data_IF_402097464894
#
_entry.id   IF_402097464894
#
_cell.length_a   1.000
_cell.length_b   1.000
_cell.length_c   1.000
_cell.angle_alpha   90.00
_cell.angle_beta   90.00
_cell.angle_gamma   90.00
#
_symmetry.space_group_name_H-M   'P 1'
#
loop_
_entity.id
_entity.type
_entity.pdbx_description
1 polymer ?
#
# COMPACT_ATOMS: atom_id res chain seq x y z
N UNK A 1 -25.59 26.42 24.00
CA UNK A 1 -24.72 25.04 23.27
C UNK A 1 -23.43 25.01 23.13
N UNK A 2 -22.44 24.63 23.43
CA UNK A 2 -20.94 24.75 22.67
C UNK A 2 -20.87 23.84 21.34
N UNK A 3 -21.01 24.20 20.49
CA UNK A 3 -20.63 23.47 19.05
C UNK A 3 -19.47 22.57 19.48
N UNK A 4 -19.79 21.37 18.61
CA UNK A 4 -18.36 20.33 18.35
C UNK A 4 -17.30 21.03 17.90
N UNK A 5 -17.59 22.24 16.98
CA UNK A 5 -16.77 22.99 16.44
C UNK A 5 -16.01 23.92 17.36
N UNK A 6 -16.00 24.12 18.19
CA UNK A 6 -15.63 24.90 19.46
C UNK A 6 -14.29 24.67 19.86
N UNK A 7 -12.93 24.98 19.26
CA UNK A 7 -11.58 24.68 19.61
C UNK A 7 -11.13 24.97 21.10
N UNK A 8 -12.21 24.71 21.56
CA UNK A 8 -11.53 23.79 23.39
C UNK A 8 -10.12 23.62 22.68
N UNK A 9 -8.94 24.23 22.92
CA UNK A 9 -7.69 23.69 22.69
C UNK A 9 -6.97 22.60 23.93
N UNK A 10 -8.36 21.96 24.64
CA UNK A 10 -7.73 20.89 25.41
C UNK A 10 -7.19 19.80 24.65
N UNK A 11 -5.82 19.45 24.87
CA UNK A 11 -5.26 18.26 23.92
C UNK A 11 -5.77 17.34 23.72
N UNK A 12 -7.27 16.92 24.20
CA UNK A 12 -7.75 15.95 24.00
C UNK A 12 -7.53 15.17 22.01
N UNK A 13 -7.54 14.16 21.90
CA UNK A 13 -7.71 13.33 21.04
C UNK A 13 -9.33 13.83 19.99
N UNK A 14 -8.99 14.48 18.99
CA UNK A 14 -10.40 14.25 18.20
C UNK A 14 -10.26 13.53 16.68
N UNK A 15 -10.39 12.19 17.05
CA UNK A 15 -10.22 11.19 16.02
C UNK A 15 -11.50 11.07 15.05
N UNK A 16 -11.22 10.83 13.50
CA UNK A 16 -12.30 9.85 12.92
C UNK A 16 -12.56 8.51 12.99
N UNK A 17 -13.59 8.21 14.01
CA UNK A 17 -13.68 6.62 14.11
C UNK A 17 -13.66 5.79 12.46
N UNK A 18 -13.29 4.78 12.49
CA UNK A 18 -12.92 3.97 11.60
C UNK A 18 -12.81 2.51 11.07
N UNK A 19 -13.23 1.50 10.42
CA UNK A 19 -13.59 0.58 10.80
C UNK A 19 -12.24 -0.48 11.03
N UNK A 20 -11.31 0.19 10.72
CA UNK A 20 -9.69 -0.66 10.77
C UNK A 20 -9.34 -0.28 12.14
N UNK A 21 -9.71 0.82 12.94
CA UNK A 21 -9.75 0.84 14.28
C UNK A 21 -7.56 1.44 14.67
N UNK A 22 -7.43 2.31 13.37
CA UNK A 22 -6.29 2.54 13.49
C UNK A 22 -5.67 4.19 13.69
N UNK A 23 -5.29 5.26 14.14
CA UNK A 23 -5.44 6.28 14.61
C UNK A 23 -5.13 6.95 12.91
N UNK A 24 -4.48 6.50 11.92
CA UNK A 24 -4.15 7.18 10.86
C UNK A 24 -4.88 5.82 9.63
N UNK A 25 -4.88 6.42 8.22
CA UNK A 25 -4.78 5.69 7.34
C UNK A 25 -3.54 4.70 6.61
N UNK A 26 -3.18 4.21 6.57
CA UNK A 26 -2.32 3.53 5.65
C UNK A 26 -2.86 2.85 4.49
N UNK A 27 -2.70 3.72 3.37
CA UNK A 27 -2.78 3.47 1.95
C UNK A 27 -1.65 2.82 1.13
N UNK A 28 -2.08 1.31 0.96
CA UNK A 28 -0.89 0.53 0.35
C UNK A 28 -1.10 0.05 -1.04
N UNK A 29 -0.65 0.57 -2.38
CA UNK A 29 -0.99 0.71 -3.48
C UNK A 29 -0.26 -0.43 -4.62
N UNK A 30 0.00 -1.33 -5.06
CA UNK A 30 0.94 -1.66 -5.59
C UNK A 30 0.93 -1.14 -7.01
N UNK A 31 1.88 -0.49 -7.75
CA UNK A 31 2.03 0.72 -8.50
C UNK A 31 2.36 0.16 -9.78
N UNK A 32 3.78 -0.46 -9.91
CA UNK A 32 3.71 -1.53 -11.07
C UNK A 32 4.80 -2.28 -10.96
N UNK A 33 4.57 -3.25 -11.76
CA UNK A 33 5.17 -4.86 -11.95
C UNK A 33 6.33 -5.29 -13.19
N UNK A 34 7.67 -4.93 -12.87
CA UNK A 34 8.59 -4.78 -13.45
C UNK A 34 8.74 -6.38 -13.78
N UNK A 35 9.97 -6.66 -14.26
CA UNK A 35 10.76 -8.14 -14.72
C UNK A 35 10.71 -8.77 -13.26
N UNK A 36 11.54 -8.32 -12.45
CA UNK A 36 12.40 -8.41 -11.68
C UNK A 36 11.91 -8.03 -10.34
N UNK A 37 11.67 -6.67 -10.41
CA UNK A 37 11.32 -6.11 -9.43
C UNK A 37 9.66 -5.60 -9.66
N UNK A 38 9.63 -4.76 -8.54
CA UNK A 38 7.76 -4.43 -8.49
C UNK A 38 7.57 -3.32 -7.18
N UNK A 39 6.97 -2.74 -7.40
CA UNK A 39 6.55 -1.16 -6.34
C UNK A 39 5.13 -0.96 -5.67
N UNK A 40 5.67 0.02 -4.88
CA UNK A 40 3.96 -0.50 -3.61
C UNK A 40 4.24 1.28 -3.59
N UNK A 41 3.25 2.17 -3.86
CA UNK A 41 3.26 3.07 -2.94
C UNK A 41 2.15 3.32 -1.93
N UNK A 42 3.15 3.61 -0.51
CA UNK A 42 2.45 4.42 0.82
C UNK A 42 2.23 5.45 1.03
N UNK A 43 0.59 5.47 1.41
CA UNK A 43 0.40 6.88 1.71
C UNK A 43 -0.35 6.50 3.13
N UNK A 44 0.27 7.35 4.22
CA UNK A 44 -0.02 7.64 5.37
C UNK A 44 -0.73 8.91 5.47
N UNK A 45 -2.24 8.93 6.16
CA UNK A 45 -3.16 10.05 6.45
C UNK A 45 -3.36 9.87 7.73
N UNK A 46 -3.09 10.94 8.78
CA UNK A 46 -3.71 11.14 9.82
C UNK A 46 -5.13 11.15 10.19
N UNK A 47 -5.88 10.64 11.18
CA UNK A 47 -7.35 10.85 11.49
C UNK A 47 -7.51 11.71 12.51
N UNK A 48 -6.70 12.43 13.08
CA UNK A 48 -6.81 13.07 14.15
C UNK A 48 -6.73 14.79 13.79
N UNK A 49 -7.80 15.44 13.97
CA UNK A 49 -8.28 16.79 13.99
C UNK A 49 -7.49 18.07 14.75
N UNK A 50 -7.18 17.23 16.22
CA UNK A 50 -6.32 18.13 16.85
C UNK A 50 -5.20 17.89 17.52
N UNK A 51 -4.59 16.70 16.80
CA UNK A 51 -2.64 16.52 17.09
C UNK A 51 -2.16 16.19 15.84
N UNK A 52 -0.99 16.54 16.04
CA UNK A 52 0.11 16.14 15.16
C UNK A 52 0.97 14.75 15.34
N UNK A 53 1.19 14.12 14.73
CA UNK A 53 2.48 12.84 15.38
C UNK A 53 3.68 13.16 15.17
N UNK A 54 4.35 13.59 16.03
CA UNK A 54 6.04 13.66 15.74
C UNK A 54 7.05 12.41 15.85
N UNK A 55 8.33 12.06 15.09
CA UNK A 55 8.70 11.16 14.82
C UNK A 55 8.08 9.65 14.87
N UNK A 56 6.57 9.62 14.21
CA UNK A 56 6.20 8.63 13.56
C UNK A 56 6.76 7.24 12.96
N UNK A 57 6.49 6.43 13.47
CA UNK A 57 6.94 4.65 12.73
C UNK A 57 5.57 3.77 12.61
N UNK A 58 5.81 3.35 11.36
CA UNK A 58 5.17 2.17 10.81
C UNK A 58 5.87 0.77 10.60
N UNK A 59 5.69 0.14 11.41
CA UNK A 59 6.19 -1.09 11.09
C UNK A 59 5.28 -2.25 10.28
N UNK A 60 5.99 -2.89 9.11
CA UNK A 60 4.62 -3.41 8.49
C UNK A 60 4.96 -4.69 8.47
N UNK A 61 5.08 -6.05 8.72
CA UNK A 61 5.31 -7.62 8.19
C UNK A 61 4.77 -7.80 7.08
N UNK A 62 5.69 -8.35 5.94
CA UNK A 62 5.44 -8.55 4.41
C UNK A 62 6.39 -10.14 4.25
N UNK A 63 6.20 -10.54 3.72
CA UNK A 63 7.74 -11.62 3.15
C UNK A 63 8.33 -11.42 2.54
N UNK A 64 8.00 -10.41 1.39
CA UNK A 64 9.16 -10.10 0.57
C UNK A 64 9.72 -8.46 0.80
N UNK A 65 9.54 -8.08 2.19
CA UNK A 65 10.50 -7.06 3.33
C UNK A 65 11.42 -7.67 3.50
N UNK A 66 11.98 -8.95 3.43
CA UNK A 66 13.46 -9.11 3.59
C UNK A 66 14.44 -9.24 2.25
N UNK A 67 13.71 -9.11 1.14
CA UNK A 67 14.23 -8.08 0.27
C UNK A 67 13.69 -7.05 -0.43
N UNK A 68 14.03 -6.04 0.36
CA UNK A 68 13.44 -5.11 -0.01
C UNK A 68 14.77 -3.87 -0.45
N UNK A 69 14.84 -3.25 -1.95
CA UNK A 69 15.73 -2.72 -2.55
C UNK A 69 16.00 -1.54 -1.89
N UNK A 70 14.87 -0.48 -2.13
CA UNK A 70 15.12 0.46 -2.22
C UNK A 70 13.72 1.21 -1.50
N UNK A 71 13.97 2.12 -0.44
CA UNK A 71 12.68 3.26 -0.08
C UNK A 71 13.06 4.45 -0.12
N UNK A 72 12.11 4.81 -0.87
CA UNK A 72 11.59 6.83 -1.31
C UNK A 72 11.26 7.27 -0.25
N UNK A 73 11.51 8.76 0.12
CA UNK A 73 11.11 9.47 1.05
C UNK A 73 11.44 9.04 2.36
N UNK A 74 10.75 8.25 2.59
CA UNK A 74 11.69 7.10 4.38
C UNK A 74 12.49 6.70 4.36
N UNK A 75 12.62 7.20 5.95
CA UNK A 75 13.76 6.05 6.34
C UNK A 75 13.49 4.59 6.81
N UNK A 76 14.41 3.14 7.03
CA UNK A 76 13.98 2.23 6.97
C UNK A 76 15.04 1.41 7.71
N UNK A 77 14.58 0.42 8.66
CA UNK A 77 15.03 -0.18 9.78
C UNK A 77 14.01 -1.34 9.83
N UNK A 78 15.15 -2.63 9.30
CA UNK A 78 14.58 -4.06 9.72
C UNK A 78 14.41 -4.61 10.99
N UNK A 79 13.36 -4.90 11.38
CA UNK A 79 13.38 -5.64 12.49
C UNK A 79 13.55 -7.21 12.32
N UNK A 80 14.27 -7.45 13.01
CA UNK A 80 14.45 -9.10 13.49
C UNK A 80 15.10 -9.44 14.66
N UNK A 81 13.54 -9.31 15.16
CA UNK A 81 13.82 -9.68 16.77
C UNK A 81 14.12 -11.48 17.06
N UNK A 82 14.37 -12.04 16.32
CA UNK A 82 14.42 -13.63 16.30
C UNK A 82 14.93 -13.84 14.78
N UNK A 83 15.78 -14.03 14.94
CA UNK A 83 16.92 -14.26 13.00
C UNK A 83 16.33 -14.90 12.27
N UNK A 84 15.09 -15.81 12.83
CA UNK A 84 14.45 -16.58 11.46
C UNK A 84 13.23 -15.30 10.71
N UNK A 85 13.19 -14.68 11.65
CA UNK A 85 11.91 -13.91 11.12
C UNK A 85 12.11 -12.42 10.28
N UNK A 86 12.56 -12.29 8.98
CA UNK A 86 13.20 -11.17 8.26
C UNK A 86 11.82 -10.93 7.29
N UNK A 87 10.85 -10.74 7.68
CA UNK A 87 9.53 -10.05 6.81
C UNK A 87 9.04 -8.55 7.98
N UNK A 88 9.64 -8.67 8.48
CA UNK A 88 8.97 -7.19 9.31
C UNK A 88 10.11 -6.08 9.64
N UNK A 89 9.80 -4.70 8.67
CA UNK A 89 10.42 -3.38 8.96
C UNK A 89 9.75 -2.36 9.24
N UNK A 90 10.02 -1.35 9.67
CA UNK A 90 9.97 -0.12 10.56
C UNK A 90 10.36 0.87 9.41
N UNK A 91 9.19 1.55 9.26
CA UNK A 91 9.47 2.81 8.15
C UNK A 91 9.04 4.17 9.31
N UNK A 92 9.88 5.20 8.87
CA UNK A 92 10.05 5.89 9.61
C UNK A 92 10.09 7.78 9.24
N UNK A 93 10.07 8.43 9.86
CA UNK A 93 10.04 10.31 8.39
C UNK A 93 11.53 10.54 8.42
N UNK A 94 11.95 10.94 7.67
CA UNK A 94 13.48 11.82 7.62
C UNK A 94 13.49 13.13 8.29
N UNK A 95 14.20 13.37 9.15
CA UNK A 95 14.34 14.40 10.17
C UNK A 95 14.68 15.59 9.21
N UNK A 96 13.47 16.50 9.84
CA UNK A 96 13.30 17.51 8.94
C UNK A 96 12.97 17.51 7.44
N UNK A 97 12.01 17.10 7.18
CA UNK A 97 11.19 16.06 5.68
C UNK A 97 9.95 15.88 6.13
N UNK A 98 9.95 15.10 6.44
CA UNK A 98 8.03 14.37 6.64
C UNK A 98 8.36 13.37 7.96
N UNK A 99 9.66 13.64 9.45
CA UNK A 99 8.86 13.38 10.60
C UNK A 99 8.13 13.54 11.38
N UNK A 100 7.32 14.60 10.79
CA UNK A 100 6.42 15.33 11.29
C UNK A 100 5.05 15.00 10.90
N UNK A 101 4.02 14.48 10.95
CA UNK A 101 2.67 14.13 10.57
C UNK A 101 1.73 14.58 10.98
N UNK A 102 0.90 15.75 10.23
CA UNK A 102 0.28 16.93 10.72
C UNK A 102 -0.83 16.00 10.76
N UNK A 103 -1.72 17.21 11.52
CA UNK A 103 -3.31 16.61 11.81
C UNK A 103 -4.11 16.67 10.16
N UNK A 104 -5.09 15.97 10.68
CA UNK A 104 -6.21 15.58 9.51
C UNK A 104 -6.73 17.05 8.67
N UNK A 105 -6.17 16.70 7.76
CA UNK A 105 -6.48 17.81 6.62
C UNK A 105 -5.61 17.48 4.84
N UNK A 106 -5.56 18.98 4.81
CA UNK A 106 -4.98 18.66 2.99
C UNK A 106 -3.37 18.69 2.99
N UNK A 107 -2.43 18.92 4.41
CA UNK A 107 -1.74 18.65 4.34
C UNK A 107 -1.05 17.88 5.32
N UNK A 108 -2.10 16.85 5.93
CA UNK A 108 -2.07 15.75 6.99
C UNK A 108 -1.73 14.45 6.33
N UNK A 109 -0.96 14.79 5.08
CA UNK A 109 -0.31 13.09 4.33
C UNK A 109 0.78 13.24 3.95
N UNK A 110 1.49 11.82 4.29
CA UNK A 110 3.22 11.24 3.78
C UNK A 110 2.93 10.59 2.71
N UNK A 111 4.08 10.35 2.03
CA UNK A 111 3.61 9.58 1.07
C UNK A 111 5.28 8.79 0.43
N UNK A 112 5.60 7.58 0.72
CA UNK A 112 6.70 6.86 -0.13
C UNK A 112 6.54 5.70 -0.82
N UNK A 113 7.54 5.54 -1.98
CA UNK A 113 7.23 4.52 -2.69
C UNK A 113 8.81 3.12 -2.17
N UNK A 114 8.15 1.95 -2.36
CA UNK A 114 9.58 1.07 -2.22
C UNK A 114 9.21 0.15 -3.37
N UNK A 115 11.02 -0.37 -3.84
CA UNK A 115 10.86 -0.93 -4.60
C UNK A 115 11.55 -2.52 -4.11
N UNK A 116 10.60 -3.47 -4.47
CA UNK A 116 11.28 -4.89 -3.83
C UNK A 116 12.11 -5.71 -5.17
N UNK A 117 12.79 -6.05 -4.66
CA UNK A 117 13.06 -7.19 -5.47
C UNK A 117 11.74 -8.69 -5.54
N UNK A 118 11.50 -9.36 -6.85
CA UNK A 118 10.97 -10.27 -7.07
C UNK A 118 11.72 -11.73 -6.46
N UNK A 119 11.12 -12.64 -4.99
CA UNK A 119 11.44 -13.61 -5.60
C UNK A 119 10.54 -14.66 -6.30
N UNK A 120 11.28 -15.34 -7.24
CA UNK A 120 10.68 -16.14 -7.87
C UNK A 120 9.92 -17.63 -7.42
N UNK A 121 10.01 -17.92 -6.18
CA UNK A 121 9.80 -18.72 -5.22
C UNK A 121 8.39 -18.73 -4.50
N UNK A 122 8.00 -17.13 -4.55
CA UNK A 122 7.47 -16.67 -3.60
C UNK A 122 6.67 -15.90 -3.88
N UNK A 123 6.79 -14.86 -5.07
CA UNK A 123 6.25 -13.87 -5.43
C UNK A 123 4.90 -14.12 -6.41
N UNK A 124 3.63 -13.68 -5.82
CA UNK A 124 2.38 -13.73 -6.49
C UNK A 124 1.45 -12.80 -6.04
N UNK A 125 0.40 -12.33 -7.34
CA UNK A 125 -0.72 -11.40 -6.86
C UNK A 125 -1.91 -12.21 -6.56
N UNK A 126 -1.82 -13.55 -6.15
CA UNK A 126 -2.78 -13.93 -5.82
C UNK A 126 -3.17 -13.90 -4.50
N UNK A 127 -4.57 -14.07 -3.87
CA UNK A 127 -5.14 -14.29 -2.41
C UNK A 127 -4.91 -12.64 -1.62
N UNK A 128 -4.36 -11.55 -2.26
CA UNK A 128 -3.95 -10.66 -1.40
C UNK A 128 -2.59 -10.86 -0.86
N UNK A 129 -1.25 -11.39 -1.48
CA UNK A 129 -0.56 -11.29 -1.41
C UNK A 129 0.66 -10.58 -1.38
N UNK A 130 0.51 -9.38 -2.06
CA UNK A 130 1.08 -8.10 -2.50
C UNK A 130 0.86 -7.15 -1.04
N UNK A 131 0.05 -7.33 -0.23
CA UNK A 131 -0.23 -6.63 1.16
C UNK A 131 -0.05 -6.76 2.06
N UNK A 132 0.44 -6.08 3.00
CA UNK A 132 0.97 -6.60 4.37
C UNK A 132 -0.17 -7.83 5.05
N UNK A 133 0.64 -8.33 5.72
CA UNK A 133 0.00 -9.24 6.69
C UNK A 133 -0.42 -8.21 8.20
N UNK A 134 0.51 -7.82 8.71
CA UNK A 134 0.69 -6.77 9.90
C UNK A 134 1.03 -5.45 9.68
N UNK A 135 0.43 -4.58 10.35
CA UNK A 135 0.74 -2.79 10.35
C UNK A 135 0.53 -2.38 11.62
N UNK A 136 1.82 -1.72 12.13
CA UNK A 136 1.84 -1.31 13.83
C UNK A 136 1.62 0.31 13.33
N UNK A 137 0.97 0.90 13.69
CA UNK A 137 1.89 2.82 13.83
C UNK A 137 1.72 3.04 15.12
N UNK A 138 3.15 3.96 15.60
CA UNK A 138 3.75 4.07 16.79
C UNK A 138 3.62 2.83 18.10
N UNK A 139 3.38 1.51 17.33
CA UNK A 139 3.44 0.49 18.57
C UNK A 139 1.88 0.03 18.39
N UNK A 140 0.83 0.93 18.34
CA UNK A 140 -0.34 -0.03 17.98
C UNK A 140 -1.23 -0.19 16.71
N UNK A 141 -1.72 -1.81 17.24
CA UNK A 141 -2.04 -2.73 15.56
C UNK A 141 -3.52 -2.38 15.24
N UNK A 142 -2.85 -2.23 13.63
CA UNK A 142 -3.81 -1.64 13.15
C UNK A 142 -4.88 -3.04 12.12
N UNK A 143 -6.14 -2.87 12.15
CA UNK A 143 -6.77 -4.15 11.51
C UNK A 143 -6.77 -4.18 10.15
N UNK A 144 -6.36 -5.19 9.50
CA UNK A 144 -6.23 -5.32 8.01
C UNK A 144 -6.85 -6.08 7.33
N UNK A 145 -8.29 -6.11 6.18
CA UNK A 145 -8.81 -6.57 5.93
C UNK A 145 -8.63 -8.03 5.80
N UNK A 146 -9.33 -8.65 5.38
CA UNK A 146 -9.19 -10.65 5.00
C UNK A 146 -8.48 -10.45 3.95
N UNK A 147 -7.32 -11.80 3.11
CA UNK A 147 -6.56 -11.82 2.21
C UNK A 147 -7.66 -11.65 0.87
N UNK A 148 -9.12 -12.01 1.05
CA UNK A 148 -9.72 -12.26 0.07
C UNK A 148 -10.51 -11.07 -0.33
N UNK A 149 -10.62 -9.72 0.67
CA UNK A 149 -11.20 -8.60 0.51
C UNK A 149 -10.30 -7.45 -0.29
N UNK A 150 -8.77 -8.08 -0.80
CA UNK A 150 -8.09 -7.53 -1.37
C UNK A 150 -8.31 -7.86 -2.90
N UNK A 151 -7.83 -6.60 -3.44
CA UNK A 151 -8.17 -6.48 -5.15
C UNK A 151 -7.43 -7.30 -5.74
N UNK A 152 -7.56 -8.43 -6.42
CA UNK A 152 -7.35 -9.34 -7.58
C UNK A 152 -7.49 -8.63 -8.76
N UNK A 153 -5.84 -9.61 -9.97
CA UNK A 153 -6.27 -9.00 -11.08
C UNK A 153 -7.56 -9.73 -11.93
N UNK A 154 -8.22 -9.15 -12.69
CA UNK A 154 -9.78 -9.69 -13.15
C UNK A 154 -9.02 -11.22 -14.04
N UNK A 155 -9.60 -12.05 -14.03
CA UNK A 155 -9.09 -13.02 -14.87
C UNK A 155 -10.02 -13.15 -16.00
N UNK A 156 -9.94 -11.92 -16.96
CA UNK A 156 -10.70 -11.54 -17.78
C UNK A 156 -10.00 -11.28 -19.30
N UNK A 157 -9.66 -12.31 -20.06
CA UNK A 157 -9.08 -11.91 -21.49
C UNK A 157 -9.92 -11.30 -22.39
N UNK A 158 -10.09 -10.30 -22.65
CA UNK A 158 -10.81 -10.27 -23.75
C UNK A 158 -10.89 -11.22 -24.66
N UNK A 159 -12.59 -11.69 -24.45
CA UNK A 159 -12.35 -12.97 -25.99
C UNK A 159 -12.31 -12.29 -27.24
N UNK A 160 -11.14 -13.29 -27.84
CA UNK A 160 -11.03 -12.42 -29.13
C UNK A 160 -11.82 -12.24 -29.98
N UNK A 161 -12.14 -10.82 -30.25
CA UNK A 161 -13.24 -10.33 -31.51
C UNK A 161 -12.47 -10.83 -33.02
N UNK A 162 -11.37 -11.22 -32.57
CA UNK A 162 -10.98 -11.56 -34.28
C UNK A 162 -11.28 -13.06 -34.42
N UNK A 163 -12.22 -12.61 -35.14
CA UNK A 163 -13.47 -13.83 -36.01
C UNK A 163 -12.57 -14.26 -37.31
N UNK A 164 -11.39 -15.11 -36.39
CA UNK A 164 -10.91 -15.97 -37.26
C UNK A 164 -11.42 -16.60 -38.96
N UNK A 165 -12.49 -17.02 -38.43
CA UNK A 165 -12.92 -17.63 -39.86
C UNK A 165 -13.68 -16.92 -40.64
N UNK A 166 -14.01 -15.07 -40.75
CA UNK A 166 -14.05 -14.26 -41.01
C UNK A 166 -13.23 -13.79 -42.38
N UNK A 167 -11.74 -13.47 -40.97
CA UNK A 167 -10.67 -13.07 -42.13
C UNK A 167 -10.39 -14.16 -43.19
N UNK A 168 -9.94 -15.44 -42.25
CA UNK A 168 -9.91 -16.66 -43.64
C UNK A 168 -11.25 -16.42 -44.64
N UNK A 169 -11.95 -16.56 -44.60
CA UNK A 169 -13.18 -16.69 -45.76
C UNK A 169 -12.94 -15.75 -46.46
N UNK A 170 -12.63 -14.13 -46.18
CA UNK A 170 -12.15 -12.84 -46.53
C UNK A 170 -10.70 -13.04 -47.91
N UNK A 171 -10.19 -13.94 -47.19
CA UNK A 171 -8.62 -14.11 -47.70
C UNK A 171 -8.61 -15.42 -49.20
N UNK A 172 -9.51 -15.88 -48.58
CA UNK A 172 -9.71 -17.35 -49.56
C UNK A 172 -10.53 -16.86 -50.51
N UNK A 173 -11.27 -15.78 -50.66
CA UNK A 173 -12.34 -15.19 -51.51
C UNK A 173 -11.47 -14.52 -52.27
N UNK A 174 -10.42 -13.62 -51.95
CA UNK A 174 -9.27 -12.85 -52.51
C UNK A 174 -8.83 -13.64 -53.45
N UNK A 175 -8.17 -14.64 -52.61
CA UNK A 175 -6.95 -15.16 -53.47
C UNK A 175 -8.47 -16.70 -54.91
N UNK A 176 -9.40 -16.23 -54.81
CA UNK A 176 -10.00 -16.92 -55.92
C UNK A 176 -10.26 -15.84 -56.98
N UNK A 177 -10.75 -14.97 -56.41
CA UNK A 177 -10.45 -13.90 -57.71
C UNK A 177 -9.44 -12.92 -58.78
N UNK A 178 -8.39 -13.36 -58.07
CA UNK A 178 -7.52 -13.19 -59.04
C UNK A 178 -6.75 -14.90 -59.88
#
# INVERSE_FOLDING_TARGET
MVGVHTPKKDNEPLLQCTHHMCPIRVHWHVKTNYKDYWRVKVAITNFNYRMNHSLWSLAVQHPNLNNLTQVFSFNYKPLLPYGSINDTGMFYGMKYFNDLLMEAGPTGNVQSELLLQKDKDTFTFKQGWAFPRKVYFNGDECMLPPPDAYPFLPNSAPASLLNFPAFIFLLLFLLSVW
#
